data_IF_293312435823
#
_entry.id   IF_293312435823
#
_cell.length_a   1.000
_cell.length_b   1.000
_cell.length_c   1.000
_cell.angle_alpha   90.00
_cell.angle_beta   90.00
_cell.angle_gamma   90.00
#
_symmetry.space_group_name_H-M   'P 1'
#
loop_
_entity.id
_entity.type
_entity.pdbx_description
1 polymer ?
#
# COMPACT_ATOMS: atom_id res chain seq x y z
N UNK A 1 -9.19 -20.56 -1.95
CA UNK A 1 -9.23 -19.71 -2.85
C UNK A 1 -7.99 -19.34 -3.97
N UNK A 2 -6.97 -20.67 -4.03
CA UNK A 2 -6.01 -20.93 -5.30
C UNK A 2 -7.23 -20.76 -6.95
N UNK A 3 -8.27 -20.81 -6.69
CA UNK A 3 -9.00 -21.38 -8.06
C UNK A 3 -9.09 -20.10 -8.76
N UNK A 4 -9.31 -18.69 -7.86
CA UNK A 4 -10.08 -17.38 -8.64
C UNK A 4 -8.53 -17.06 -9.29
N UNK A 5 -7.47 -16.77 -9.28
CA UNK A 5 -6.35 -16.09 -9.86
C UNK A 5 -5.73 -16.79 -10.79
N UNK A 6 -5.90 -18.26 -11.65
CA UNK A 6 -5.52 -18.98 -12.77
C UNK A 6 -6.80 -18.76 -13.57
N UNK A 7 -8.39 -18.58 -13.09
CA UNK A 7 -8.90 -18.59 -14.00
C UNK A 7 -8.74 -16.92 -14.49
N UNK A 8 -9.02 -15.83 -13.89
CA UNK A 8 -8.62 -14.61 -14.04
C UNK A 8 -7.41 -14.88 -15.48
N UNK A 9 -6.30 -15.41 -14.83
CA UNK A 9 -5.47 -15.21 -16.09
C UNK A 9 -5.83 -15.80 -17.47
N UNK A 10 -6.34 -17.00 -16.96
CA UNK A 10 -6.75 -17.91 -18.41
C UNK A 10 -7.59 -16.87 -19.19
N UNK A 11 -8.46 -16.43 -18.23
CA UNK A 11 -9.75 -15.45 -19.17
C UNK A 11 -9.12 -14.09 -19.75
N UNK A 12 -7.82 -13.30 -19.18
CA UNK A 12 -7.14 -13.04 -19.73
C UNK A 12 -6.61 -13.06 -21.30
N UNK A 13 -5.96 -14.56 -21.24
CA UNK A 13 -5.12 -14.78 -21.97
C UNK A 13 -6.26 -15.37 -23.64
N UNK A 14 -7.57 -15.76 -23.37
CA UNK A 14 -8.82 -15.93 -23.88
C UNK A 14 -9.25 -14.78 -24.86
N UNK A 15 -9.07 -13.44 -24.03
CA UNK A 15 -9.37 -11.93 -24.81
C UNK A 15 -8.53 -11.80 -26.05
N UNK A 16 -9.26 -12.16 -27.03
CA UNK A 16 -8.10 -11.84 -28.28
C UNK A 16 -9.20 -10.04 -28.69
N UNK A 17 -8.27 -9.50 -29.69
CA UNK A 17 -9.16 -8.47 -30.43
C UNK A 17 -10.02 -8.80 -31.11
N UNK A 18 -11.20 -8.77 -31.00
CA UNK A 18 -12.31 -8.96 -31.62
C UNK A 18 -13.25 -7.97 -31.10
N UNK A 19 -13.61 -7.60 -32.11
CA UNK A 19 -14.60 -6.02 -32.02
C UNK A 19 -16.45 -6.62 -31.90
N UNK A 20 -16.06 -7.73 -32.31
CA UNK A 20 -17.45 -8.25 -31.94
C UNK A 20 -17.83 -9.11 -30.78
N UNK A 21 -16.96 -9.10 -30.33
CA UNK A 21 -16.42 -9.92 -28.71
C UNK A 21 -17.20 -8.83 -27.85
N UNK A 22 -17.91 -9.43 -26.09
CA UNK A 22 -17.73 -8.46 -24.83
C UNK A 22 -16.94 -7.39 -24.90
N UNK A 23 -17.20 -6.38 -24.50
CA UNK A 23 -16.49 -5.34 -23.92
C UNK A 23 -15.79 -5.36 -23.03
N UNK A 24 -14.02 -5.60 -22.68
CA UNK A 24 -13.30 -5.24 -21.86
C UNK A 24 -12.32 -4.65 -21.91
N UNK A 25 -11.86 -3.60 -20.91
CA UNK A 25 -10.44 -2.77 -20.86
C UNK A 25 -10.20 -2.57 -19.47
N UNK A 26 -8.70 -2.15 -19.55
CA UNK A 26 -7.98 -1.63 -18.71
C UNK A 26 -7.50 -0.31 -18.58
N UNK A 27 -8.33 0.62 -17.49
CA UNK A 27 -7.65 2.02 -17.17
C UNK A 27 -6.70 1.70 -16.64
N UNK A 28 -5.34 2.37 -17.29
CA UNK A 28 -3.99 2.39 -16.75
C UNK A 28 -3.28 3.89 -16.61
N UNK A 29 -4.17 4.99 -16.69
CA UNK A 29 -3.94 5.81 -16.21
C UNK A 29 -4.75 6.76 -16.20
N UNK A 30 -4.79 7.56 -15.16
CA UNK A 30 -5.38 8.60 -14.93
C UNK A 30 -4.68 10.31 -14.80
N UNK A 31 -5.31 11.43 -15.16
CA UNK A 31 -4.71 12.21 -15.51
C UNK A 31 -5.50 13.31 -15.01
N UNK A 32 -5.87 14.54 -14.51
CA UNK A 32 -6.19 15.54 -14.50
C UNK A 32 -5.73 16.31 -15.42
N UNK A 33 -6.99 17.01 -16.22
CA UNK A 33 -6.58 18.07 -17.46
C UNK A 33 -7.44 19.54 -16.97
N UNK A 34 -6.67 20.74 -17.47
CA UNK A 34 -7.04 22.24 -16.74
C UNK A 34 -8.85 22.29 -17.49
N UNK A 35 -8.57 21.86 -18.34
CA UNK A 35 -10.09 22.19 -19.63
C UNK A 35 -11.29 20.98 -19.20
N UNK A 36 -11.08 19.46 -19.35
CA UNK A 36 -11.73 18.64 -19.73
C UNK A 36 -12.04 17.98 -18.27
N UNK A 37 -11.06 18.27 -17.21
CA UNK A 37 -11.07 17.54 -15.87
C UNK A 37 -10.61 16.22 -16.06
N UNK A 38 -10.97 15.55 -15.28
CA UNK A 38 -10.68 14.25 -15.30
C UNK A 38 -10.50 12.94 -16.44
N UNK A 39 -9.23 12.75 -17.11
CA UNK A 39 -9.22 11.86 -18.13
C UNK A 39 -8.69 10.18 -17.47
N UNK A 40 -9.31 9.51 -18.33
CA UNK A 40 -9.04 7.97 -17.91
C UNK A 40 -8.65 7.41 -19.04
N UNK A 41 -7.17 7.13 -19.11
CA UNK A 41 -6.75 6.44 -20.52
C UNK A 41 -7.16 4.57 -20.01
N UNK A 42 -7.27 4.40 -21.25
CA UNK A 42 -7.67 2.90 -21.13
C UNK A 42 -6.89 2.49 -22.09
N UNK A 43 -6.98 0.77 -22.41
CA UNK A 43 -6.95 0.15 -23.52
C UNK A 43 -8.16 -0.67 -23.88
N UNK A 44 -8.57 -1.09 -24.61
CA UNK A 44 -9.63 -2.38 -25.14
C UNK A 44 -8.98 -3.28 -25.27
N UNK A 45 -9.38 -4.73 -24.65
CA UNK A 45 -8.76 -5.81 -24.56
C UNK A 45 -9.85 -6.64 -25.82
N UNK A 46 -11.34 -6.24 -25.66
CA UNK A 46 -12.05 -6.80 -26.61
C UNK A 46 -13.22 -6.09 -26.90
N UNK A 47 -14.25 -6.20 -27.63
CA UNK A 47 -15.24 -5.30 -28.07
C UNK A 47 -14.82 -3.98 -28.38
N UNK A 48 -15.91 -2.88 -28.40
CA UNK A 48 -16.00 -1.80 -28.67
C UNK A 48 -16.41 -0.98 -27.76
N UNK A 49 -16.18 0.16 -27.62
CA UNK A 49 -16.61 1.43 -26.51
C UNK A 49 -17.15 2.58 -27.65
N UNK A 50 -18.70 2.69 -27.36
CA UNK A 50 -19.29 4.09 -27.90
C UNK A 50 -19.19 5.08 -27.12
N UNK A 51 -18.70 6.42 -27.52
CA UNK A 51 -19.39 7.47 -26.40
C UNK A 51 -20.88 7.76 -26.09
N UNK A 52 -20.95 8.07 -24.19
CA UNK A 52 -22.38 8.51 -24.35
C UNK A 52 -22.75 6.94 -23.54
N UNK A 53 -21.86 5.87 -23.94
CA UNK A 53 -22.41 4.57 -23.51
C UNK A 53 -22.46 4.27 -22.08
N UNK A 54 -23.01 3.42 -21.64
CA UNK A 54 -22.82 2.87 -19.75
C UNK A 54 -21.59 1.47 -19.73
N UNK A 55 -20.98 1.76 -18.62
CA UNK A 55 -19.81 0.47 -18.44
C UNK A 55 -19.81 0.01 -17.22
N UNK A 56 -19.03 -0.85 -17.04
CA UNK A 56 -19.41 -1.66 -15.30
C UNK A 56 -17.97 -1.61 -15.02
N UNK A 57 -17.50 -0.86 -13.83
CA UNK A 57 -15.76 -0.60 -13.17
C UNK A 57 -16.23 -2.12 -12.51
N UNK A 58 -15.74 -3.27 -13.31
CA UNK A 58 -15.87 -4.48 -12.29
C UNK A 58 -14.96 -4.46 -10.83
N UNK A 59 -13.95 -4.05 -10.81
CA UNK A 59 -13.09 -3.67 -10.14
C UNK A 59 -13.30 -3.27 -8.42
N UNK A 60 -14.49 -2.09 -8.78
CA UNK A 60 -14.94 -1.51 -7.98
C UNK A 60 -16.56 -1.97 -7.75
N UNK A 61 -17.01 -2.80 -9.05
CA UNK A 61 -18.69 -2.99 -8.53
C UNK A 61 -19.58 -1.34 -9.23
N UNK A 62 -19.24 -0.80 -9.68
CA UNK A 62 -19.65 0.57 -9.88
C UNK A 62 -19.88 0.88 -11.12
N UNK A 63 -21.28 1.57 -11.79
CA UNK A 63 -21.94 1.49 -12.97
C UNK A 63 -21.42 2.83 -13.40
N UNK A 64 -20.51 2.81 -14.76
CA UNK A 64 -20.92 4.70 -15.11
C UNK A 64 -20.74 5.03 -15.90
N UNK A 65 -21.26 6.17 -16.78
CA UNK A 65 -21.14 6.36 -18.04
C UNK A 65 -20.18 7.36 -19.00
N UNK A 66 -20.16 6.80 -19.69
CA UNK A 66 -18.41 7.42 -20.64
C UNK A 66 -19.61 8.62 -21.21
N UNK A 67 -18.96 9.78 -21.45
CA UNK A 67 -19.00 10.76 -21.45
C UNK A 67 -18.38 11.41 -23.33
N UNK A 68 -17.41 11.82 -22.75
CA UNK A 68 -16.59 12.08 -24.65
C UNK A 68 -15.22 10.63 -24.09
N UNK A 69 -15.17 10.34 -25.58
CA UNK A 69 -13.90 10.21 -26.00
C UNK A 69 -13.14 10.88 -27.04
N UNK A 70 -11.67 10.60 -26.70
CA UNK A 70 -10.91 10.88 -26.96
C UNK A 70 -9.52 10.19 -27.63
N UNK A 71 -8.89 10.56 -28.64
CA UNK A 71 -7.84 9.84 -29.33
C UNK A 71 -6.90 10.52 -29.01
N UNK A 72 -5.56 10.68 -28.71
CA UNK A 72 -4.47 11.38 -28.22
C UNK A 72 -3.10 11.26 -28.91
N UNK A 73 -2.89 12.36 -30.15
CA UNK A 73 -1.94 13.01 -30.50
C UNK A 73 -1.00 13.38 -30.29
N UNK A 74 0.02 12.85 -29.74
CA UNK A 74 1.16 13.63 -28.75
C UNK A 74 0.60 15.28 -27.80
N UNK A 75 0.28 16.44 -28.35
CA UNK A 75 -0.24 17.37 -27.82
C UNK A 75 -1.99 18.21 -28.01
N UNK A 76 -2.53 16.94 -29.56
CA UNK A 76 -3.29 17.33 -30.05
C UNK A 76 -4.72 16.38 -29.59
N UNK A 77 -5.54 16.73 -29.08
CA UNK A 77 -6.95 15.80 -28.93
C UNK A 77 -8.08 15.27 -30.06
N UNK A 78 -8.28 14.76 -30.23
CA UNK A 78 -9.06 14.59 -31.18
C UNK A 78 -10.27 13.86 -31.38
N UNK A 79 -11.79 14.15 -30.78
CA UNK A 79 -12.86 13.20 -29.98
C UNK A 79 -13.27 12.43 -31.16
N UNK A 80 -13.47 11.18 -30.79
CA UNK A 80 -14.33 9.86 -31.47
C UNK A 80 -15.39 9.46 -30.95
N UNK A 81 -15.80 9.19 -31.84
CA UNK A 81 -17.21 8.48 -31.20
C UNK A 81 -16.91 6.98 -30.85
N UNK A 82 -16.32 5.99 -31.23
CA UNK A 82 -16.01 4.37 -31.08
C UNK A 82 -14.75 4.15 -30.86
N UNK A 83 -14.09 3.68 -30.08
CA UNK A 83 -13.03 2.80 -29.37
C UNK A 83 -13.13 1.23 -30.22
N UNK A 84 -12.04 0.87 -30.65
CA UNK A 84 -12.44 -0.73 -31.39
C UNK A 84 -11.04 -1.27 -30.49
N UNK A 85 -11.09 -2.68 -30.55
CA UNK A 85 -10.34 -3.51 -29.34
C UNK A 85 -8.85 -3.52 -30.14
N UNK A 86 -7.85 -3.76 -29.01
CA UNK A 86 -6.65 -3.25 -29.15
C UNK A 86 -6.02 -1.56 -29.16
N UNK A 87 -7.20 -0.80 -29.07
CA UNK A 87 -6.77 0.79 -29.06
C UNK A 87 -7.04 1.61 -27.60
N UNK A 88 -6.28 2.15 -27.74
CA UNK A 88 -6.49 3.03 -26.49
C UNK A 88 -6.62 4.46 -26.96
N UNK A 89 -7.49 4.81 -25.96
CA UNK A 89 -8.04 6.38 -25.78
C UNK A 89 -8.24 6.96 -24.08
N UNK A 90 -8.41 8.09 -24.42
CA UNK A 90 -9.31 8.59 -23.12
C UNK A 90 -10.48 8.95 -22.93
N UNK A 91 -11.08 7.94 -21.77
CA UNK A 91 -12.30 8.54 -21.09
C UNK A 91 -12.50 9.76 -20.62
N UNK A 92 -13.82 11.04 -21.08
CA UNK A 92 -14.05 11.63 -19.62
C UNK A 92 -15.39 11.60 -18.87
N UNK A 93 -15.17 11.96 -18.05
CA UNK A 93 -16.96 11.16 -17.27
C UNK A 93 -16.87 10.32 -16.55
N UNK A 94 -15.56 9.63 -16.39
CA UNK A 94 -15.41 8.67 -15.14
C UNK A 94 -15.09 9.12 -14.42
N UNK A 95 -15.98 9.13 -13.03
CA UNK A 95 -15.62 9.27 -11.65
C UNK A 95 -15.30 8.38 -10.61
N UNK A 96 -15.32 7.43 -10.96
CA UNK A 96 -14.96 6.35 -9.95
C UNK A 96 -13.93 5.43 -10.35
N UNK A 97 -13.28 5.78 -11.32
CA UNK A 97 -12.70 4.95 -12.17
C UNK A 97 -11.08 5.13 -12.18
N UNK A 98 -10.19 4.62 -11.74
CA UNK A 98 -9.19 4.75 -11.10
C UNK A 98 -7.70 4.25 -12.49
N UNK A 99 -6.64 4.31 -11.90
CA UNK A 99 -5.44 3.40 -12.51
C UNK A 99 -5.55 2.04 -11.72
N UNK A 100 -5.54 0.94 -12.94
CA UNK A 100 -5.83 -0.58 -12.73
C UNK A 100 -7.42 -0.90 -12.66
N UNK A 101 -8.18 -0.03 -12.74
CA UNK A 101 -9.22 -0.54 -12.63
C UNK A 101 -9.48 -1.38 -14.03
N UNK A 102 -10.99 -2.05 -14.03
CA UNK A 102 -11.09 -2.90 -15.31
C UNK A 102 -12.61 -2.32 -15.06
N UNK A 103 -12.56 -1.60 -17.16
CA UNK A 103 -13.94 -1.65 -17.48
C UNK A 103 -14.81 -2.72 -18.74
N UNK A 104 -15.49 -3.22 -18.72
CA UNK A 104 -16.84 -4.53 -19.13
C UNK A 104 -17.78 -4.23 -19.38
N UNK A 105 -18.87 -4.94 -19.95
CA UNK A 105 -19.98 -4.48 -20.38
C UNK A 105 -20.96 -5.05 -19.21
N UNK A 106 -22.04 -4.53 -19.27
CA UNK A 106 -23.21 -4.46 -17.33
C UNK A 106 -23.69 -6.15 -17.01
N UNK A 107 -22.85 -6.56 -18.46
CA UNK A 107 -23.69 -8.36 -17.89
C UNK A 107 -22.79 -9.43 -17.76
N UNK A 108 -21.29 -8.92 -18.06
CA UNK A 108 -20.30 -9.98 -17.90
C UNK A 108 -18.82 -9.53 -17.18
N UNK A 109 -18.98 -9.38 -15.97
CA UNK A 109 -18.14 -9.12 -14.87
C UNK A 109 -16.27 -9.94 -15.20
N UNK A 110 -15.86 -9.45 -15.61
CA UNK A 110 -14.53 -9.89 -15.85
C UNK A 110 -13.60 -8.78 -15.29
N UNK A 111 -12.30 -9.07 -14.14
CA UNK A 111 -11.34 -8.39 -14.30
C UNK A 111 -10.00 -9.14 -14.62
N UNK A 112 -9.53 -8.15 -15.60
CA UNK A 112 -8.58 -8.46 -16.70
C UNK A 112 -7.11 -8.45 -15.76
N UNK A 113 -6.62 -7.11 -15.38
CA UNK A 113 -5.31 -7.36 -14.20
C UNK A 113 -5.91 -6.84 -13.26
N UNK A 114 -5.48 -7.18 -11.89
CA UNK A 114 -5.08 -6.33 -11.14
C UNK A 114 -4.07 -6.35 -10.64
N UNK A 115 -4.12 -4.82 -10.60
CA UNK A 115 -2.69 -4.05 -10.18
C UNK A 115 -2.41 -3.90 -8.84
N UNK A 116 -1.49 -4.84 -8.11
CA UNK A 116 -0.95 -4.59 -6.56
C UNK A 116 0.04 -3.62 -6.77
N UNK A 117 -0.46 -2.04 -6.18
CA UNK A 117 0.57 -1.32 -5.89
C UNK A 117 1.31 -1.20 -4.32
N UNK A 118 2.50 -1.14 -4.09
CA UNK A 118 3.21 -0.88 -2.79
C UNK A 118 2.85 -0.17 -2.43
N UNK A 119 2.40 -0.50 -1.07
CA UNK A 119 1.91 0.49 0.59
C UNK A 119 3.17 1.72 0.20
N UNK A 120 2.38 2.74 0.36
CA UNK A 120 3.79 3.80 1.22
C UNK A 120 4.61 3.34 2.12
N UNK A 121 6.09 3.90 1.99
CA UNK A 121 7.15 3.51 3.01
C UNK A 121 7.58 4.79 3.48
N UNK A 122 7.51 6.09 2.93
CA UNK A 122 7.46 7.47 3.71
C UNK A 122 6.39 7.96 4.24
N UNK A 123 6.64 8.75 4.96
CA UNK A 123 5.28 9.33 5.28
C UNK A 123 5.42 11.15 5.46
N UNK A 124 4.44 12.43 5.11
CA UNK A 124 4.97 13.71 5.26
C UNK A 124 3.53 13.85 6.19
N UNK A 125 3.76 15.29 7.21
CA UNK A 125 2.83 16.13 7.79
C UNK A 125 2.59 17.36 6.71
N UNK A 126 1.49 17.18 6.34
CA UNK A 126 1.38 18.70 5.44
C UNK A 126 0.02 19.37 6.39
N UNK A 127 0.26 20.50 6.23
CA UNK A 127 -0.41 21.75 7.13
C UNK A 127 -0.86 23.09 5.66
N UNK A 128 -1.99 23.28 5.41
CA UNK A 128 -1.81 24.24 5.12
C UNK A 128 -2.11 25.81 5.97
N UNK A 129 -0.99 26.77 4.70
CA UNK A 129 -0.75 27.86 5.36
C UNK A 129 -2.06 28.90 5.98
N UNK A 130 -3.47 28.62 4.90
CA UNK A 130 -4.63 29.23 5.32
C UNK A 130 -6.23 28.19 5.43
N UNK A 131 -7.19 29.02 5.78
CA UNK A 131 -8.42 28.19 5.69
C UNK A 131 -8.95 27.84 3.85
N UNK A 132 -8.36 28.89 3.46
CA UNK A 132 -8.95 28.85 1.78
C UNK A 132 -8.08 28.13 1.17
N UNK A 133 -6.61 27.75 1.92
CA UNK A 133 -5.83 26.50 1.20
C UNK A 133 -6.58 25.08 1.78
N UNK A 134 -6.60 25.23 2.59
CA UNK A 134 -7.32 23.66 3.25
C UNK A 134 -8.49 23.18 2.24
N UNK A 135 -9.28 23.60 1.63
CA UNK A 135 -10.11 23.32 0.75
C UNK A 135 -9.96 22.88 -0.51
N UNK A 136 -8.85 23.83 -1.41
CA UNK A 136 -7.93 23.46 -2.09
C UNK A 136 -7.06 22.11 -2.23
N UNK A 137 -6.33 22.62 -0.64
CA UNK A 137 -5.52 21.05 -0.55
C UNK A 137 -6.55 19.47 0.07
N UNK A 138 -7.48 19.53 0.17
CA UNK A 138 -8.37 18.68 0.47
C UNK A 138 -9.18 17.89 -1.36
N UNK A 139 -9.31 19.01 -2.43
CA UNK A 139 -9.30 18.57 -3.30
C UNK A 139 -7.81 18.28 -4.42
N UNK A 140 -6.80 18.50 -3.86
CA UNK A 140 -5.64 18.15 -4.72
C UNK A 140 -5.67 16.95 -4.43
N UNK A 141 -5.37 16.63 -2.87
CA UNK A 141 -5.27 15.54 -2.24
C UNK A 141 -6.37 14.36 -3.06
N UNK A 142 -7.21 14.20 -3.31
CA UNK A 142 -8.01 13.66 -4.20
C UNK A 142 -7.65 12.83 -5.28
N UNK A 143 -7.54 14.40 -6.42
CA UNK A 143 -6.88 14.37 -7.73
C UNK A 143 -5.52 13.25 -7.80
N UNK A 144 -5.10 13.90 -6.88
CA UNK A 144 -3.23 13.35 -7.10
C UNK A 144 -3.52 11.94 -6.37
N UNK A 145 -4.58 11.49 -5.37
CA UNK A 145 -4.17 10.06 -5.56
C UNK A 145 -5.19 8.83 -6.74
N UNK A 146 -6.27 9.99 -7.07
CA UNK A 146 -6.69 9.50 -8.69
C UNK A 146 -5.85 9.24 -9.33
N UNK A 147 -4.96 9.78 -9.72
CA UNK A 147 -3.70 9.86 -10.29
C UNK A 147 -2.55 9.08 -10.40
N UNK A 148 -2.47 8.65 -9.09
CA UNK A 148 -0.92 7.77 -8.72
C UNK A 148 -1.41 7.03 -7.68
N UNK A 149 -1.59 5.61 -7.50
CA UNK A 149 -2.09 4.67 -6.53
C UNK A 149 -1.30 4.33 -5.40
N UNK A 150 0.06 4.58 -5.58
CA UNK A 150 1.08 4.81 -4.69
C UNK A 150 1.60 5.72 -3.95
N UNK A 151 0.41 6.78 -3.84
CA UNK A 151 0.29 7.98 -3.24
C UNK A 151 -0.94 7.81 -2.32
N UNK A 152 -0.66 8.02 -0.90
CA UNK A 152 -1.48 8.41 0.33
C UNK A 152 -2.41 9.69 0.83
N UNK A 153 -3.13 9.49 1.06
CA UNK A 153 -3.30 10.71 2.17
C UNK A 153 -4.34 10.24 2.93
N UNK A 154 -4.17 10.28 3.99
CA UNK A 154 -5.66 10.66 5.08
C UNK A 154 -5.18 11.80 6.41
N UNK A 155 -6.09 11.90 6.81
CA UNK A 155 -6.72 12.49 8.54
C UNK A 155 -6.17 11.59 9.73
N UNK A 156 -4.84 12.33 10.62
CA UNK A 156 -5.30 11.43 11.26
C UNK A 156 -5.80 11.81 12.65
N UNK A 157 -6.74 10.80 13.33
CA UNK A 157 -7.28 11.14 14.09
C UNK A 157 -7.24 11.74 15.56
N UNK A 158 -6.40 11.59 16.20
CA UNK A 158 -5.40 11.92 17.30
C UNK A 158 -4.89 13.61 17.02
N UNK A 159 -3.83 13.93 16.31
CA UNK A 159 -3.33 15.18 16.00
C UNK A 159 -4.28 15.97 15.43
N UNK A 160 -5.28 15.50 14.04
CA UNK A 160 -6.11 16.65 13.11
C UNK A 160 -5.03 16.94 11.90
N UNK A 161 -3.82 16.07 11.70
CA UNK A 161 -2.77 16.60 10.99
C UNK A 161 -3.16 15.72 9.55
N UNK A 162 -3.03 16.29 8.60
CA UNK A 162 -3.00 15.83 7.47
C UNK A 162 -1.85 15.08 7.00
N UNK A 163 -1.81 14.15 6.63
CA UNK A 163 -0.24 13.09 6.63
C UNK A 163 -0.40 12.26 5.04
N UNK A 164 0.16 12.64 4.05
CA UNK A 164 0.68 12.03 2.84
C UNK A 164 1.91 11.05 3.04
N UNK A 165 1.57 9.95 2.28
CA UNK A 165 2.30 8.77 1.89
C UNK A 165 2.81 8.46 0.61
N UNK A 166 4.01 8.03 0.46
CA UNK A 166 4.34 7.80 -1.06
C UNK A 166 5.57 6.89 -0.63
N UNK A 167 6.75 6.74 -2.04
CA UNK A 167 7.00 5.84 -2.00
C UNK A 167 9.01 6.24 -1.65
N UNK A 168 9.09 7.41 -1.72
CA UNK A 168 10.44 8.23 -1.16
C UNK A 168 10.38 9.73 -1.31
N UNK A 169 11.03 10.13 -0.62
CA UNK A 169 11.34 11.69 -0.49
C UNK A 169 11.06 12.66 -1.87
N UNK A 170 11.88 11.81 -2.94
CA UNK A 170 11.43 12.61 -3.97
C UNK A 170 10.00 12.67 -4.35
N UNK A 171 9.33 11.86 -4.18
CA UNK A 171 7.79 11.41 -4.71
C UNK A 171 6.81 12.49 -4.35
N UNK A 172 7.49 12.43 -3.00
CA UNK A 172 6.39 13.20 -1.92
C UNK A 172 7.23 14.46 -2.35
N UNK A 173 8.21 15.46 -2.34
CA UNK A 173 8.65 16.21 -2.98
C UNK A 173 7.65 17.10 -4.17
N UNK A 174 7.84 15.75 -5.41
CA UNK A 174 7.08 16.83 -6.57
C UNK A 174 5.48 16.53 -6.41
N UNK A 175 5.04 15.78 -5.55
CA UNK A 175 3.58 15.89 -5.10
C UNK A 175 3.77 16.98 -4.59
N UNK A 176 4.34 17.28 -3.73
CA UNK A 176 4.12 19.07 -2.64
C UNK A 176 4.32 19.97 -3.61
N UNK A 177 5.19 20.06 -4.58
CA UNK A 177 5.26 21.02 -5.54
C UNK A 177 3.66 21.12 -6.94
N UNK A 178 3.60 20.11 -6.50
CA UNK A 178 2.73 20.09 -7.75
C UNK A 178 1.27 20.67 -7.36
N UNK A 179 1.09 20.36 -5.52
CA UNK A 179 0.20 20.69 -5.00
C UNK A 179 -0.12 22.37 -5.12
N UNK A 180 0.88 22.73 -5.22
CA UNK A 180 1.78 24.80 -5.17
C UNK A 180 1.60 25.26 -6.05
N UNK A 181 1.92 24.32 -7.46
CA UNK A 181 1.97 24.59 -8.93
C UNK A 181 0.87 24.79 -9.80
N UNK A 182 -0.02 23.53 -9.74
CA UNK A 182 -1.01 23.14 -9.97
C UNK A 182 -1.99 23.16 -9.69
N UNK A 183 -2.47 23.13 -8.04
CA UNK A 183 -3.51 23.44 -7.84
C UNK A 183 -3.66 24.86 -6.59
N UNK A 184 -2.55 25.21 -6.83
CA UNK A 184 -2.35 26.98 -6.03
C UNK A 184 -2.82 26.84 -4.85
N UNK A 185 -2.16 25.78 -4.00
CA UNK A 185 -2.30 25.67 -2.14
C UNK A 185 -0.86 25.58 -1.91
N UNK A 186 -0.86 26.75 -0.40
CA UNK A 186 0.41 26.86 -0.08
C UNK A 186 0.51 26.08 1.20
N UNK A 187 1.19 25.07 1.28
CA UNK A 187 1.17 24.42 3.09
C UNK A 187 2.76 23.77 3.51
N UNK A 188 2.43 23.88 4.64
CA UNK A 188 4.12 23.59 5.75
C UNK A 188 4.16 22.09 5.60
N UNK A 189 5.35 21.95 4.97
CA UNK A 189 5.38 20.28 5.27
C UNK A 189 6.86 20.00 6.77
N UNK A 190 6.21 18.77 7.22
CA UNK A 190 7.04 18.48 7.56
C UNK A 190 7.84 17.61 7.77
N UNK A 191 8.74 16.74 8.96
CA UNK A 191 9.95 16.10 8.92
C UNK A 191 9.27 14.89 8.27
N UNK A 192 10.34 14.01 7.48
CA UNK A 192 9.72 12.67 6.88
C UNK A 192 9.77 11.81 7.92
N UNK A 193 8.90 10.67 7.92
CA UNK A 193 8.64 9.82 8.72
C UNK A 193 8.28 8.24 7.60
N UNK A 194 9.57 7.60 8.20
CA UNK A 194 9.66 6.55 8.06
C UNK A 194 8.80 5.51 8.39
N UNK A 195 8.03 4.31 7.43
CA UNK A 195 7.16 3.50 7.80
C UNK A 195 7.31 2.36 8.41
N UNK A 196 8.20 2.01 9.78
CA UNK A 196 8.44 0.88 9.93
C UNK A 196 6.98 -0.19 10.27
N UNK A 197 7.63 -1.46 10.29
CA UNK A 197 6.69 -2.92 10.94
C UNK A 197 7.04 -3.58 11.72
N UNK A 198 6.31 -4.25 12.39
CA UNK A 198 6.92 -5.50 13.38
C UNK A 198 6.52 -6.85 13.17
N UNK A 199 6.93 -7.76 13.71
CA UNK A 199 7.15 -8.91 12.96
C UNK A 199 7.31 -9.60 14.38
N UNK A 200 7.41 -11.20 14.15
CA UNK A 200 7.74 -12.37 15.12
C UNK A 200 8.55 -12.72 14.65
N UNK A 201 9.50 -13.95 15.17
CA UNK A 201 10.87 -14.45 15.35
C UNK A 201 10.95 -16.04 15.24
N UNK A 202 9.59 -16.04 16.60
CA UNK A 202 9.58 -17.17 17.03
C UNK A 202 8.33 -17.76 17.43
N UNK A 203 8.04 -18.75 17.10
CA UNK A 203 6.42 -19.33 17.49
C UNK A 203 5.86 -19.70 18.71
N UNK A 204 4.78 -19.26 19.35
CA UNK A 204 4.26 -19.47 20.43
C UNK A 204 3.04 -19.72 20.73
N UNK A 205 2.70 -20.82 21.60
CA UNK A 205 1.29 -20.67 22.15
C UNK A 205 0.86 -20.42 23.30
N UNK A 206 -0.38 -19.02 23.34
CA UNK A 206 -0.74 -18.24 24.13
C UNK A 206 -2.36 -18.43 24.99
N UNK A 207 -2.69 -18.26 25.36
CA UNK A 207 -4.14 -18.06 26.13
C UNK A 207 -4.25 -16.24 26.11
N UNK A 208 -5.46 -16.06 24.93
CA UNK A 208 -6.27 -14.54 25.74
C UNK A 208 -7.44 -14.93 26.12
N UNK A 209 -7.74 -14.35 27.28
CA UNK A 209 -8.69 -14.47 27.90
C UNK A 209 -9.77 -13.45 29.11
N UNK A 210 -10.58 -12.86 28.65
CA UNK A 210 -11.21 -11.88 28.73
C UNK A 210 -12.71 -12.26 29.84
N UNK A 211 -12.26 -12.17 31.09
CA UNK A 211 -13.14 -11.94 31.74
C UNK A 211 -13.40 -11.23 32.60
N UNK A 212 -14.82 -10.54 32.71
CA UNK A 212 -15.61 -9.05 33.73
C UNK A 212 -17.21 -9.32 34.08
N UNK A 213 -17.56 -9.19 35.42
CA UNK A 213 -18.16 -9.47 35.85
C UNK A 213 -18.79 -7.71 36.93
N UNK A 214 -19.37 -7.31 36.55
CA UNK A 214 -19.89 -5.72 36.66
C UNK A 214 -21.55 -6.04 36.79
N UNK A 215 -21.93 -5.90 38.17
CA UNK A 215 -23.42 -5.38 38.11
C UNK A 215 -24.03 -5.96 37.55
N UNK A 216 -24.76 -7.26 36.57
CA UNK A 216 -25.70 -7.57 35.41
C UNK A 216 -25.04 -8.46 34.82
N UNK A 217 -25.15 -8.64 33.42
CA UNK A 217 -25.05 -9.51 32.30
C UNK A 217 -22.80 -9.06 32.23
N UNK A 218 -22.51 -10.22 32.54
CA UNK A 218 -21.23 -10.37 32.40
C UNK A 218 -20.44 -10.33 31.17
N UNK A 219 -19.09 -10.12 31.04
CA UNK A 219 -18.28 -10.70 29.59
C UNK A 219 -17.61 -11.71 29.82
N UNK A 220 -17.63 -12.95 28.58
CA UNK A 220 -16.75 -13.76 28.84
C UNK A 220 -15.93 -14.26 27.32
N UNK A 221 -14.57 -14.29 27.21
CA UNK A 221 -14.25 -15.01 26.36
C UNK A 221 -12.65 -15.50 26.58
N UNK A 222 -12.70 -16.34 25.80
CA UNK A 222 -11.02 -17.52 25.91
C UNK A 222 -11.06 -18.16 24.34
N UNK A 223 -9.65 -17.44 24.34
CA UNK A 223 -8.88 -18.43 23.00
C UNK A 223 -7.69 -18.69 23.29
N UNK A 224 -7.40 -20.13 22.82
CA UNK A 224 -5.80 -20.35 23.07
C UNK A 224 -5.63 -20.54 21.48
N UNK A 225 -4.62 -19.52 21.04
CA UNK A 225 -3.88 -19.33 19.45
C UNK A 225 -2.65 -19.76 19.76
N UNK A 226 -2.19 -20.25 18.66
CA UNK A 226 -0.78 -20.53 18.28
C UNK A 226 -0.09 -19.71 17.25
N UNK A 227 0.98 -18.63 17.30
CA UNK A 227 0.89 -17.79 16.57
C UNK A 227 2.73 -18.07 15.88
N UNK A 228 2.70 -17.96 14.63
CA UNK A 228 3.97 -19.00 14.12
C UNK A 228 4.54 -17.78 13.29
N UNK A 229 5.59 -17.52 12.87
CA UNK A 229 6.14 -16.55 11.92
C UNK A 229 5.83 -17.39 10.39
N UNK A 230 5.46 -15.91 9.43
CA UNK A 230 5.19 -16.55 8.23
C UNK A 230 5.85 -15.89 7.34
N UNK A 231 6.42 -16.71 5.90
CA UNK A 231 6.81 -16.03 5.31
C UNK A 231 7.35 -14.41 4.82
N UNK A 232 8.68 -14.22 4.42
CA UNK A 232 8.41 -12.54 4.04
C UNK A 232 7.32 -12.42 3.11
N UNK A 233 6.73 -11.57 3.56
CA UNK A 233 5.62 -11.06 2.42
C UNK A 233 4.38 -11.92 2.16
N UNK A 234 4.36 -12.81 3.16
CA UNK A 234 3.37 -13.94 3.08
C UNK A 234 2.16 -13.18 4.17
N UNK A 235 2.14 -11.97 4.81
CA UNK A 235 1.09 -11.67 5.23
C UNK A 235 0.28 -12.42 6.59
N UNK A 236 -0.84 -12.24 6.42
CA UNK A 236 -1.71 -12.51 7.90
C UNK A 236 -2.56 -13.66 7.23
N UNK A 237 -2.19 -15.08 7.78
CA UNK A 237 -3.18 -16.38 8.01
C UNK A 237 -3.63 -16.54 8.51
N UNK A 238 -4.62 -17.04 9.09
CA UNK A 238 -5.99 -16.98 10.43
C UNK A 238 -6.34 -18.36 9.58
N UNK A 239 -6.46 -19.46 10.53
CA UNK A 239 -6.87 -20.89 10.64
C UNK A 239 -7.49 -21.34 11.71
N UNK A 240 -8.43 -21.99 11.52
CA UNK A 240 -9.72 -22.39 12.53
C UNK A 240 -9.61 -23.91 12.66
N UNK A 241 -8.86 -24.21 13.78
CA UNK A 241 -8.80 -25.40 14.51
C UNK A 241 -9.52 -25.93 15.30
N UNK A 242 -10.78 -25.31 15.88
CA UNK A 242 -11.54 -25.78 16.80
C UNK A 242 -11.76 -26.74 16.94
N UNK A 243 -11.80 -27.73 17.79
CA UNK A 243 -12.97 -29.23 17.27
C UNK A 243 -13.95 -29.34 18.72
N UNK A 244 -14.61 -29.70 18.56
CA UNK A 244 -15.95 -30.30 19.63
C UNK A 244 -16.94 -28.73 19.78
N UNK A 245 -16.34 -27.59 18.99
CA UNK A 245 -17.27 -26.39 18.97
C UNK A 245 -17.29 -25.88 20.40
N UNK A 246 -16.29 -26.05 21.15
CA UNK A 246 -15.15 -25.16 22.67
C UNK A 246 -15.37 -23.68 22.59
N UNK A 247 -15.87 -23.34 21.02
CA UNK A 247 -15.38 -21.59 20.16
C UNK A 247 -16.81 -22.24 19.72
N UNK A 248 -17.92 -20.84 20.07
CA UNK A 248 -18.84 -21.58 19.19
C UNK A 248 -18.34 -20.30 17.42
N UNK A 249 -19.04 -21.43 16.73
CA UNK A 249 -18.82 -20.84 14.88
C UNK A 249 -19.37 -18.90 15.06
N UNK A 250 -19.74 -18.76 15.31
CA UNK A 250 -20.83 -17.59 15.60
C UNK A 250 -19.44 -16.50 15.85
N UNK A 251 -18.38 -17.04 16.77
CA UNK A 251 -17.42 -16.27 17.32
C UNK A 251 -16.43 -16.28 17.29
N UNK A 252 -15.46 -17.41 15.93
CA UNK A 252 -14.68 -17.34 15.51
C UNK A 252 -14.13 -15.90 14.36
N UNK A 253 -15.16 -16.03 13.54
CA UNK A 253 -15.12 -14.48 12.69
C UNK A 253 -14.51 -12.87 13.93
N UNK A 254 -15.00 -13.02 14.91
CA UNK A 254 -14.57 -11.61 16.12
C UNK A 254 -13.30 -12.16 16.56
N UNK A 255 -13.07 -13.30 16.88
CA UNK A 255 -11.22 -13.23 17.21
C UNK A 255 -10.29 -13.32 15.74
N UNK A 256 -11.00 -13.51 14.43
CA UNK A 256 -9.86 -13.24 13.30
C UNK A 256 -9.81 -11.48 13.23
N UNK A 257 -10.99 -11.00 13.63
CA UNK A 257 -11.29 -9.46 13.39
C UNK A 257 -10.57 -8.68 14.08
N UNK A 258 -10.55 -9.25 15.52
CA UNK A 258 -9.91 -8.56 16.58
C UNK A 258 -8.39 -8.89 16.62
N UNK A 259 -7.78 -10.48 16.29
CA UNK A 259 -6.38 -9.81 15.89
C UNK A 259 -6.07 -9.34 14.88
N UNK A 260 -6.80 -8.86 13.51
CA UNK A 260 -6.44 -8.11 12.36
C UNK A 260 -6.39 -6.40 12.83
N UNK A 261 -7.24 -5.95 13.91
CA UNK A 261 -7.34 -5.02 14.40
C UNK A 261 -6.28 -4.63 15.58
N UNK A 262 -6.15 -5.52 16.24
CA UNK A 262 -4.42 -5.32 17.22
C UNK A 262 -3.34 -5.30 16.78
N UNK A 263 -3.20 -6.25 15.25
CA UNK A 263 -2.05 -6.28 14.68
C UNK A 263 -1.96 -4.60 13.88
N UNK A 264 -2.65 -3.82 13.59
CA UNK A 264 -2.96 -2.65 12.89
C UNK A 264 -1.61 -2.04 14.03
N UNK A 265 -1.65 -2.27 15.27
CA UNK A 265 -1.55 -0.98 16.17
C UNK A 265 -0.51 -1.88 16.83
N UNK A 266 0.52 -2.96 16.66
CA UNK A 266 1.60 -3.40 16.53
C UNK A 266 1.94 -4.14 18.04
N UNK A 267 2.83 -4.63 18.51
CA UNK A 267 3.50 -5.01 19.75
C UNK A 267 4.37 -4.58 20.72
N UNK A 268 5.22 -4.03 19.65
CA UNK A 268 6.63 -2.98 20.80
C UNK A 268 6.57 -1.76 20.02
N UNK A 269 6.20 -1.05 19.72
CA UNK A 269 6.51 0.77 19.10
C UNK A 269 5.25 0.80 18.47
N UNK A 270 4.23 -0.04 18.00
CA UNK A 270 2.88 0.70 17.58
C UNK A 270 2.73 0.82 16.14
N UNK A 271 3.70 -0.06 15.24
CA UNK A 271 3.70 -0.07 13.86
C UNK A 271 2.71 -1.85 13.58
N UNK A 272 2.36 -1.60 12.54
CA UNK A 272 1.55 -2.97 12.00
C UNK A 272 2.77 -4.13 11.90
N UNK A 273 1.90 -4.90 12.59
CA UNK A 273 2.33 -6.46 13.04
C UNK A 273 1.95 -7.56 11.55
N UNK A 274 3.17 -7.75 11.13
CA UNK A 274 2.84 -8.61 9.71
C UNK A 274 3.65 -9.39 9.29
N UNK A 275 3.35 -10.96 8.92
CA UNK A 275 4.01 -11.87 8.20
C UNK A 275 3.52 -12.78 9.64
N UNK A 276 3.02 -13.32 9.85
CA UNK A 276 2.33 -13.97 11.38
C UNK A 276 1.17 -15.04 11.01
N UNK A 277 1.04 -16.44 11.37
CA UNK A 277 0.32 -17.23 10.87
C UNK A 277 -0.52 -17.49 12.39
N UNK A 278 -1.74 -17.15 12.77
CA UNK A 278 -2.44 -17.48 13.69
C UNK A 278 -3.31 -18.98 13.69
N UNK A 279 -3.06 -19.56 14.60
CA UNK A 279 -4.30 -20.82 14.84
C UNK A 279 -4.54 -21.23 16.02
N UNK A 280 -6.19 -20.70 15.80
CA UNK A 280 -7.17 -20.74 17.18
C UNK A 280 -7.31 -22.15 17.20
N UNK A 281 -6.68 -23.21 18.21
CA UNK A 281 -6.63 -24.49 18.36
C UNK A 281 -7.42 -24.49 19.29
N UNK A 282 -8.21 -23.77 20.95
CA UNK A 282 -9.09 -24.20 21.35
C UNK A 282 -9.22 -22.62 22.30
N UNK A 283 -10.62 -23.11 23.30
CA UNK A 283 -10.71 -21.96 24.03
C UNK A 283 -12.04 -22.40 25.00
N UNK A 284 -13.24 -21.31 25.42
CA UNK A 284 -14.24 -21.78 26.05
C UNK A 284 -15.08 -20.47 25.71
N UNK A 285 -16.46 -20.57 26.14
CA UNK A 285 -17.29 -19.46 26.23
C UNK A 285 -18.32 -20.04 27.37
N UNK A 286 -19.62 -18.76 27.32
CA UNK A 286 -20.33 -18.94 28.74
C UNK A 286 -21.86 -18.57 27.94
N UNK A 287 -22.51 -19.04 28.32
CA UNK A 287 -23.94 -19.56 27.22
C UNK A 287 -24.41 -18.14 27.58
N UNK A 288 -24.24 -16.82 28.23
CA UNK A 288 -25.09 -16.24 28.65
C UNK A 288 -23.75 -14.49 28.71
N UNK A 289 -23.02 -14.73 28.91
CA UNK A 289 -21.79 -13.74 29.24
C UNK A 289 -20.90 -13.23 27.79
N UNK A 290 -20.70 -14.39 26.82
CA UNK A 290 -19.85 -14.49 25.79
C UNK A 290 -20.25 -13.76 24.74
N UNK A 291 -20.02 -13.03 23.77
CA UNK A 291 -20.33 -11.92 22.78
C UNK A 291 -19.24 -11.85 21.89
N UNK A 292 -19.48 -11.25 20.31
CA UNK A 292 -18.39 -10.99 19.81
C UNK A 292 -17.07 -10.33 20.29
N UNK A 293 -17.99 -8.92 21.15
CA UNK A 293 -16.95 -8.16 21.56
C UNK A 293 -15.99 -8.90 22.36
N UNK A 294 -16.37 -9.81 23.33
CA UNK A 294 -16.03 -10.60 24.77
C UNK A 294 -14.51 -11.58 23.59
N UNK A 295 -14.72 -12.08 23.09
CA UNK A 295 -14.05 -12.49 21.81
C UNK A 295 -13.16 -11.85 21.21
N UNK A 296 -13.37 -10.31 20.65
CA UNK A 296 -12.68 -9.86 19.81
C UNK A 296 -11.30 -9.15 21.30
N UNK A 297 -11.98 -8.78 22.27
CA UNK A 297 -10.98 -8.70 23.35
C UNK A 297 -9.93 -9.50 23.69
N UNK A 298 -10.47 -10.88 24.10
CA UNK A 298 -9.83 -12.05 24.18
C UNK A 298 -8.48 -12.35 22.99
N UNK A 299 -8.81 -12.06 21.68
CA UNK A 299 -7.84 -12.28 20.74
C UNK A 299 -6.80 -11.15 20.98
N UNK A 300 -7.33 -10.12 21.12
CA UNK A 300 -6.13 -8.65 21.74
C UNK A 300 -5.05 -8.91 22.58
N UNK A 301 -5.84 -9.42 23.77
CA UNK A 301 -5.35 -10.17 24.77
C UNK A 301 -3.80 -11.47 24.71
N UNK A 302 -4.52 -11.96 23.18
CA UNK A 302 -3.74 -13.45 23.16
C UNK A 302 -2.73 -13.09 22.45
N UNK A 303 -2.72 -11.68 21.70
CA UNK A 303 -1.40 -11.36 20.84
C UNK A 303 -0.84 -10.53 21.74
N UNK A 304 -1.39 -9.95 22.86
CA UNK A 304 -0.12 -9.34 24.18
C UNK A 304 0.48 -9.97 24.68
N UNK A 305 -0.15 -11.04 25.03
CA UNK A 305 0.91 -12.33 25.76
C UNK A 305 1.84 -12.86 24.60
N UNK A 306 1.58 -13.01 23.27
CA UNK A 306 2.10 -13.56 22.29
C UNK A 306 3.52 -12.84 22.26
N UNK A 307 3.57 -11.52 21.99
CA UNK A 307 4.79 -10.50 22.16
C UNK A 307 5.41 -10.40 22.83
N UNK A 308 5.18 -11.25 24.49
CA UNK A 308 5.94 -11.68 25.41
C UNK A 308 6.54 -13.04 25.17
N UNK A 309 7.15 -13.57 24.00
CA UNK A 309 6.89 -15.01 24.04
C UNK A 309 7.54 -14.92 22.34
N UNK A 310 7.40 -14.54 21.46
CA UNK A 310 7.39 -14.69 19.95
C UNK A 310 8.42 -14.06 19.66
N UNK A 311 9.46 -13.04 20.42
CA UNK A 311 10.59 -12.26 19.93
C UNK A 311 10.09 -11.54 18.92
N UNK A 312 8.99 -10.46 19.05
CA UNK A 312 8.87 -9.27 18.25
C UNK A 312 9.96 -8.22 17.71
N UNK A 313 10.54 -8.25 16.67
CA UNK A 313 11.24 -7.29 15.88
C UNK A 313 10.63 -6.44 15.16
N UNK A 314 11.59 -4.87 14.94
CA UNK A 314 11.00 -3.94 14.32
C UNK A 314 11.71 -4.44 12.49
N UNK A 315 11.08 -4.31 11.64
CA UNK A 315 11.47 -3.69 10.30
C UNK A 315 11.36 -2.29 9.54
N UNK A 316 12.59 -2.09 9.29
CA UNK A 316 12.20 -1.40 8.25
C UNK A 316 12.44 -1.84 6.98
N UNK A 317 12.02 -0.88 5.81
CA UNK A 317 12.05 -0.72 4.30
C UNK A 317 13.13 -0.45 4.10
N UNK A 318 13.93 -1.54 2.93
CA UNK A 318 14.88 -1.67 2.42
C UNK A 318 14.71 -1.38 0.92
N UNK A 319 15.41 -0.26 0.41
CA UNK A 319 15.54 0.33 -0.84
C UNK A 319 16.76 0.06 -2.13
N UNK A 320 15.86 -0.53 -3.20
CA UNK A 320 16.46 -1.16 -4.10
C UNK A 320 17.58 -0.36 -5.16
N UNK A 321 18.44 0.05 -4.76
CA UNK A 321 19.51 1.61 -5.79
C UNK A 321 20.36 1.15 -6.34
N UNK A 322 19.68 1.94 -7.68
CA UNK A 322 20.27 2.02 -9.18
C UNK A 322 21.49 3.05 -9.17
N UNK A 323 22.42 2.93 -9.03
CA UNK A 323 23.35 4.70 -8.93
C UNK A 323 24.29 4.34 -10.60
N UNK A 324 24.31 5.08 -11.16
CA UNK A 324 25.14 5.31 -12.67
C UNK A 324 26.07 6.26 -12.33
N UNK A 325 27.43 6.00 -12.30
CA UNK A 325 28.38 7.19 -12.51
C UNK A 325 29.76 6.88 -13.16
N UNK A 326 30.54 7.94 -13.42
CA UNK A 326 31.69 7.85 -14.52
C UNK A 326 32.59 7.28 -13.39
N UNK A 327 33.48 5.86 -14.01
CA UNK A 327 34.30 5.18 -12.81
C UNK A 327 34.98 5.63 -11.85
N UNK A 328 35.48 6.76 -12.15
CA UNK A 328 36.58 7.31 -11.38
C UNK A 328 35.42 8.06 -10.14
N UNK A 329 34.34 7.77 -9.73
CA UNK A 329 33.93 7.91 -8.80
C UNK A 329 32.82 6.65 -7.95
N UNK A 330 33.62 5.56 -8.44
CA UNK A 330 33.00 4.19 -8.10
C UNK A 330 33.29 4.01 -6.55
N UNK A 331 34.44 4.00 -5.97
CA UNK A 331 35.39 4.00 -4.88
C UNK A 331 34.14 4.69 -4.13
N UNK A 332 34.10 6.01 -4.29
CA UNK A 332 33.25 6.63 -3.66
C UNK A 332 31.98 6.56 -3.57
N UNK A 333 31.31 6.13 -4.08
CA UNK A 333 29.99 5.95 -3.69
C UNK A 333 29.82 4.48 -3.41
N UNK A 334 30.49 3.45 -3.22
CA UNK A 334 30.75 2.30 -2.64
C UNK A 334 30.18 2.37 -1.44
N UNK A 335 31.71 3.61 -1.04
CA UNK A 335 31.74 3.69 0.12
C UNK A 335 30.91 4.53 1.41
N UNK A 336 30.27 5.61 0.24
CA UNK A 336 28.58 6.01 1.04
C UNK A 336 27.76 5.31 1.48
N UNK A 337 27.85 4.42 0.44
CA UNK A 337 26.28 3.28 0.72
C UNK A 337 26.74 2.24 1.67
N UNK A 338 27.88 1.97 1.93
CA UNK A 338 28.31 1.22 2.89
C UNK A 338 28.44 2.31 4.04
N UNK A 339 28.48 3.45 4.15
CA UNK A 339 28.43 4.13 5.28
C UNK A 339 27.04 4.77 5.78
N UNK A 340 26.00 4.61 4.75
CA UNK A 340 24.76 4.37 4.98
C UNK A 340 23.98 3.00 5.19
N UNK A 341 25.08 1.86 5.64
CA UNK A 341 24.35 0.91 6.30
C UNK A 341 23.71 0.16 4.83
N UNK A 342 24.43 0.28 3.61
CA UNK A 342 23.90 -0.45 2.57
C UNK A 342 24.67 -1.68 2.01
N UNK A 343 24.47 -2.35 1.45
CA UNK A 343 25.06 -3.72 1.04
C UNK A 343 25.20 -3.54 -0.58
N UNK A 344 25.76 -3.19 -1.23
CA UNK A 344 26.03 -3.60 -3.02
C UNK A 344 26.03 -4.77 -3.02
N UNK A 345 25.13 -5.11 -3.88
CA UNK A 345 24.52 -5.93 -4.59
C UNK A 345 25.36 -6.72 -6.01
N UNK A 346 25.64 -5.97 -6.98
CA UNK A 346 26.42 -6.10 -8.37
C UNK A 346 26.88 -4.77 -8.79
N UNK A 347 27.98 -5.02 -9.71
CA UNK A 347 28.67 -3.58 -10.63
C UNK A 347 28.69 -4.34 -11.84
N UNK A 348 28.59 -3.34 -12.98
CA UNK A 348 28.12 -3.66 -14.38
C UNK A 348 28.62 -2.43 -15.07
N UNK A 349 29.27 -2.05 -16.09
CA UNK A 349 29.53 -1.70 -16.74
C UNK A 349 28.62 -1.35 -17.80
N UNK A 350 28.21 0.25 -18.27
CA UNK A 350 27.15 0.55 -18.95
C UNK A 350 27.60 1.68 -20.09
N UNK A 351 28.45 1.44 -21.37
CA UNK A 351 29.12 2.49 -21.78
C UNK A 351 30.22 3.06 -20.72
N UNK A 352 30.25 4.41 -20.92
CA UNK A 352 31.65 4.94 -20.57
C UNK A 352 31.36 5.08 -18.85
N UNK A 353 30.05 4.71 -18.33
CA UNK A 353 29.84 4.67 -17.43
C UNK A 353 29.89 3.09 -16.25
N UNK A 354 30.03 3.56 -15.22
CA UNK A 354 29.92 2.14 -14.34
C UNK A 354 28.39 2.59 -13.56
N UNK A 355 27.77 1.27 -13.15
CA UNK A 355 26.21 1.32 -12.60
C UNK A 355 26.22 0.06 -11.01
N UNK A 356 26.22 0.73 -10.26
CA UNK A 356 26.19 -0.01 -8.84
C UNK A 356 24.85 -0.51 -8.57
N UNK A 357 24.43 -1.46 -8.33
CA UNK A 357 23.12 -1.98 -7.07
C UNK A 357 23.45 -1.94 -6.02
N UNK A 358 22.64 -1.86 -5.25
CA UNK A 358 22.47 -1.69 -3.77
C UNK A 358 21.44 -1.96 -2.92
N UNK A 359 21.25 -2.63 -1.95
CA UNK A 359 19.93 -2.39 -0.90
C UNK A 359 20.42 -1.41 0.22
N UNK A 360 19.75 -0.62 0.54
CA UNK A 360 19.79 0.83 1.49
C UNK A 360 18.82 1.14 2.22
N UNK A 361 19.32 1.31 3.72
CA UNK A 361 17.78 1.28 4.11
C UNK A 361 16.98 2.68 3.78
N UNK A 362 15.96 3.11 4.20
CA UNK A 362 15.22 4.01 3.52
C UNK A 362 15.67 5.32 4.49
N UNK A 363 16.03 4.94 5.68
CA UNK A 363 15.83 5.95 6.67
C UNK A 363 17.12 6.35 6.45
N UNK A 364 18.27 5.97 5.76
CA UNK A 364 19.86 6.03 5.03
C UNK A 364 19.87 7.34 3.99
N UNK A 365 18.39 7.18 3.36
CA UNK A 365 18.67 7.65 2.11
C UNK A 365 17.84 9.13 1.77
N UNK A 366 17.70 9.70 3.11
CA UNK A 366 17.41 10.97 3.03
C UNK A 366 18.71 12.24 2.93
N UNK A 367 17.71 12.94 2.06
CA UNK A 367 19.17 13.94 1.11
C UNK A 367 20.15 13.33 0.32
N UNK A 368 20.14 11.44 -0.31
CA UNK A 368 21.09 11.32 -0.79
C UNK A 368 21.29 11.99 -2.43
N UNK A 369 20.15 12.59 -2.67
CA UNK A 369 19.93 13.43 -4.30
C UNK A 369 21.62 14.47 -3.89
N UNK A 370 21.89 15.07 -3.24
CA UNK A 370 22.36 16.32 -2.70
C UNK A 370 24.04 15.74 -2.43
N UNK A 371 24.01 14.72 -1.61
CA UNK A 371 25.08 14.13 -1.63
C UNK A 371 25.76 13.12 -2.77
N UNK A 372 25.03 12.45 -3.69
CA UNK A 372 25.66 11.98 -5.07
C UNK A 372 26.00 13.22 -5.74
N UNK A 373 25.23 14.17 -6.01
CA UNK A 373 25.70 14.95 -6.75
C UNK A 373 27.23 16.02 -6.19
N UNK A 374 27.33 16.05 -4.87
CA UNK A 374 28.85 16.22 -4.36
C UNK A 374 29.64 15.67 -4.61
N UNK A 375 29.55 14.08 -4.57
CA UNK A 375 30.37 13.28 -4.47
C UNK A 375 30.65 12.93 -6.39
N UNK A 376 29.68 13.14 -7.20
CA UNK A 376 30.11 13.08 -8.50
C UNK A 376 30.57 14.15 -9.68
N UNK A 377 30.16 15.14 -8.65
CA UNK A 377 30.66 16.22 -9.37
C UNK A 377 29.34 16.74 -10.57
N UNK A 378 28.26 16.36 -10.16
CA UNK A 378 26.88 16.15 -10.24
C UNK A 378 26.67 15.52 -12.05
N UNK A 379 27.46 14.52 -11.86
CA UNK A 379 27.51 13.69 -13.58
C UNK A 379 26.97 12.26 -12.82
N UNK A 380 26.75 11.86 -11.44
CA UNK A 380 25.80 10.85 -11.00
C UNK A 380 24.32 10.62 -10.86
N UNK A 381 23.89 9.69 -11.03
CA UNK A 381 22.34 9.60 -11.49
C UNK A 381 21.79 8.03 -10.48
N UNK A 382 20.90 8.33 -10.02
CA UNK A 382 20.06 7.42 -9.67
C UNK A 382 18.58 6.63 -9.07
N UNK A 383 18.22 5.80 -9.08
CA UNK A 383 16.93 5.40 -9.15
C UNK A 383 16.72 4.59 -8.23
N UNK A 384 15.66 4.75 -7.12
CA UNK A 384 15.46 3.84 -5.91
C UNK A 384 14.01 3.64 -6.13
N UNK A 385 13.85 2.30 -5.75
CA UNK A 385 12.54 1.21 -5.42
C UNK A 385 12.21 0.66 -4.09
N UNK A 386 11.00 0.44 -3.51
CA UNK A 386 10.39 0.12 -2.05
C UNK A 386 10.92 -1.57 -2.60
N UNK A 387 11.92 -2.48 -2.08
CA UNK A 387 12.59 -3.66 -2.15
C UNK A 387 11.27 -4.62 -1.01
N UNK A 388 12.07 -4.59 -0.13
CA UNK A 388 11.70 -5.40 1.33
C UNK A 388 11.14 -4.74 2.45
N UNK A 389 11.40 -4.87 3.46
CA UNK A 389 11.06 -4.68 4.70
C UNK A 389 12.32 -6.08 5.54
N UNK A 390 13.40 -5.52 6.51
CA UNK A 390 13.95 -5.95 7.09
C UNK A 390 14.29 -5.61 8.61
N UNK A 391 14.89 -6.46 9.10
CA UNK A 391 15.16 -6.50 11.05
C UNK A 391 15.82 -5.09 10.74
N UNK A 392 15.44 -4.14 11.66
CA UNK A 392 16.20 -3.15 11.80
C UNK A 392 17.35 -4.03 13.44
N UNK A 393 18.86 -3.30 13.30
CA UNK A 393 19.51 -3.19 13.98
C UNK A 393 19.35 -3.09 15.48
N UNK A 394 19.53 -4.02 16.57
CA UNK A 394 19.03 -3.61 17.63
C UNK A 394 18.98 -2.03 18.69
N UNK A 395 20.31 -1.60 18.21
CA UNK A 395 20.68 -0.20 18.66
C UNK A 395 19.73 0.46 18.17
N UNK A 396 19.10 0.93 17.36
CA UNK A 396 18.34 1.31 16.40
C UNK A 396 17.00 0.98 16.51
N UNK A 397 17.09 -0.60 16.93
CA UNK A 397 15.49 -0.25 17.48
C UNK A 397 15.32 -0.05 18.91
N UNK A 398 16.15 -0.23 19.34
CA UNK A 398 15.74 0.52 20.58
C UNK A 398 15.52 2.23 21.15
N UNK A 399 16.19 2.80 20.04
CA UNK A 399 15.53 4.17 19.76
C UNK A 399 14.67 4.78 19.11
N UNK A 400 13.99 3.78 18.05
CA UNK A 400 12.72 3.63 17.60
C UNK A 400 11.92 3.49 19.01
N UNK A 401 11.41 2.76 19.30
CA UNK A 401 10.82 2.35 20.82
C UNK A 401 10.65 3.25 21.62
N UNK A 402 11.98 3.66 22.21
CA UNK A 402 11.73 5.02 23.20
C UNK A 402 10.93 5.87 22.94
N UNK A 403 11.82 6.44 21.34
CA UNK A 403 10.95 7.83 21.32
C UNK A 403 9.46 7.25 20.78
N UNK A 404 8.74 6.60 20.29
CA UNK A 404 7.50 5.98 20.15
C UNK A 404 6.81 5.94 21.51
N UNK A 405 7.54 5.77 22.48
CA UNK A 405 6.72 5.86 24.02
C UNK A 405 7.07 7.07 24.46
N UNK A 406 7.59 7.88 24.15
CA UNK A 406 7.64 9.36 24.35
C UNK A 406 8.64 9.16 25.76
N UNK A 407 9.28 8.33 25.75
CA UNK A 407 11.11 8.62 26.97
C UNK A 407 12.23 8.87 26.41
#
# INVERSE_FOLDING_TARGET
STLSSSSAASDVYKRQPDDSAEFAALAFKVMTDPYVGKLTFFRVYSGTLSSGSYVKNSSKDKRERVGRLLQMHANSRQEIDTVYSGEIAAAVGLKETGTGDTLCGEKNDIILESMEFPEPVIHLSVEPKSKADQDKMTQALVKLQEEDPTFHAHTDEETGQVIIGGMGELHLDILVDRMKKEFNVECNVGAPMVSYRETFKQPAQVQGKFSRQSGGRGQYGDVHIEFTPNETGGGFEFENAIVGGVVPREYIPSVEQGLKDAMENGVLAGYPLIDVKAKLFDGSYHDVDSSEMAFKIAASLALKEAAKKCDPVILEPMMKVTIEMPEEYMGDIMGDVTARRGRVDGMEPRGNAQVVNAYVPLSEMFGYATSLRSNTQGRGTYTMYFDHYAEVPKSIAEEIIKKNKGE
#
